data_IF_395978072605
#
_entry.id   IF_395978072605
#
_cell.length_a   1.000
_cell.length_b   1.000
_cell.length_c   1.000
_cell.angle_alpha   90.00
_cell.angle_beta   90.00
_cell.angle_gamma   90.00
#
_symmetry.space_group_name_H-M   'P 1'
#
loop_
_entity.id
_entity.type
_entity.pdbx_description
1 polymer ?
#
# COMPACT_ATOMS: atom_id res chain seq x y z
N UNK A 1 -13.15 10.04 15.97
CA UNK A 1 -12.60 8.69 15.80
C UNK A 1 -10.93 7.89 15.73
N UNK A 2 -10.01 8.29 16.45
CA UNK A 2 -8.65 7.95 15.50
C UNK A 2 -8.36 6.13 15.70
N UNK A 3 -8.09 5.53 14.69
CA UNK A 3 -8.02 4.39 14.10
C UNK A 3 -6.57 3.87 13.95
N UNK A 4 -5.81 3.40 14.89
CA UNK A 4 -4.32 3.14 14.43
C UNK A 4 -4.07 1.84 13.78
N UNK A 5 -3.51 2.10 12.39
CA UNK A 5 -3.23 0.79 11.65
C UNK A 5 -2.01 0.72 11.91
N UNK A 6 -1.13 0.91 11.44
CA UNK A 6 0.51 0.70 12.06
C UNK A 6 0.86 1.15 13.06
N UNK A 7 1.68 0.62 13.80
CA UNK A 7 2.51 1.62 15.15
C UNK A 7 3.52 0.72 15.75
N UNK A 8 4.66 0.56 15.08
CA UNK A 8 6.15 -0.36 15.32
C UNK A 8 7.48 -0.10 14.72
N UNK A 9 7.91 -0.51 15.07
CA UNK A 9 9.63 -0.77 14.74
C UNK A 9 9.88 -2.59 14.39
N UNK A 10 10.30 -2.24 12.72
CA UNK A 10 10.10 -3.94 12.18
C UNK A 10 11.28 -4.04 11.35
N UNK A 11 12.11 -5.47 11.69
CA UNK A 11 13.09 -5.36 10.33
C UNK A 11 12.79 -4.62 9.15
N UNK A 12 13.65 -4.46 8.62
CA UNK A 12 13.63 -4.15 6.64
C UNK A 12 12.77 -5.52 6.12
N UNK A 13 12.82 -6.77 6.04
CA UNK A 13 12.21 -7.53 5.55
C UNK A 13 10.19 -7.93 6.19
N UNK A 14 10.07 -7.60 7.71
CA UNK A 14 8.78 -7.74 8.11
C UNK A 14 8.42 -6.97 7.71
N UNK A 15 9.12 -5.47 7.47
CA UNK A 15 8.36 -4.07 7.17
C UNK A 15 8.05 -4.32 5.64
N UNK A 16 8.84 -4.80 4.89
CA UNK A 16 8.35 -5.17 3.38
C UNK A 16 7.33 -6.09 3.10
N UNK A 17 7.24 -7.04 4.04
CA UNK A 17 6.09 -8.25 3.81
C UNK A 17 5.34 -7.20 4.25
N UNK A 18 4.99 -6.61 5.61
CA UNK A 18 4.06 -6.57 5.90
C UNK A 18 3.20 -4.98 5.05
N UNK A 19 4.44 -3.78 4.11
CA UNK A 19 3.84 -2.88 3.05
C UNK A 19 2.87 -3.81 1.82
N UNK A 20 3.92 -5.22 1.57
CA UNK A 20 3.32 -5.61 0.51
C UNK A 20 1.76 -6.61 0.55
N UNK A 21 1.31 -6.92 2.11
CA UNK A 21 0.36 -7.30 2.37
C UNK A 21 -0.83 -6.44 2.41
N UNK A 22 -0.30 -5.12 2.92
CA UNK A 22 -1.42 -3.74 2.68
C UNK A 22 -2.04 -3.40 1.31
N UNK A 23 -0.93 -3.54 0.41
CA UNK A 23 -0.81 -2.90 -0.67
C UNK A 23 -1.69 -3.88 -1.48
N UNK A 24 -1.39 -5.40 -1.48
CA UNK A 24 -2.06 -5.81 -1.98
C UNK A 24 -3.86 -6.09 -1.86
N UNK A 25 -4.30 -5.94 -0.58
CA UNK A 25 -5.34 -5.42 -0.10
C UNK A 25 -6.08 -4.33 -1.06
N UNK A 26 -5.06 -2.81 -1.11
CA UNK A 26 -5.84 -1.76 -1.96
C UNK A 26 -5.72 -2.06 -3.23
N UNK A 27 -4.95 -2.95 -3.94
CA UNK A 27 -4.97 -3.44 -4.72
C UNK A 27 -6.50 -3.68 -5.24
N UNK A 28 -6.46 -4.95 -4.72
CA UNK A 28 -7.42 -6.35 -4.77
C UNK A 28 -9.31 -5.15 -4.36
N UNK A 29 -9.05 -4.22 -3.41
CA UNK A 29 -10.31 -3.35 -3.76
C UNK A 29 -10.49 -2.49 -4.89
N UNK A 30 -9.36 -2.06 -5.28
CA UNK A 30 -9.69 -1.75 -6.61
C UNK A 30 -10.26 -2.51 -8.18
N UNK A 31 -9.45 -3.98 -7.77
CA UNK A 31 -9.74 -5.01 -8.82
C UNK A 31 -11.53 -5.22 -8.96
N UNK A 32 -12.16 -5.34 -7.67
CA UNK A 32 -13.32 -5.64 -7.19
C UNK A 32 -14.03 -4.52 -7.59
N UNK A 33 -14.04 -3.37 -7.31
CA UNK A 33 -14.93 -2.19 -8.00
C UNK A 33 -14.89 -2.18 -9.68
N UNK A 34 -13.72 -2.63 -10.37
CA UNK A 34 -13.52 -2.71 -12.06
C UNK A 34 -14.63 -4.04 -11.86
N UNK A 35 -14.66 -4.79 -11.42
CA UNK A 35 -15.40 -6.04 -11.43
C UNK A 35 -16.74 -5.91 -11.65
N UNK A 36 -17.32 -4.84 -10.47
CA UNK A 36 -18.29 -4.24 -10.59
C UNK A 36 -19.13 -3.04 -11.25
N UNK A 37 -18.25 -2.47 -12.30
CA UNK A 37 -18.84 -1.37 -13.26
C UNK A 37 -18.52 -1.84 -14.31
N UNK A 38 -19.19 -0.78 -14.81
CA UNK A 38 -19.96 -0.82 -16.16
C UNK A 38 -19.39 0.55 -16.80
N UNK A 39 -19.07 1.59 -16.45
CA UNK A 39 -18.46 2.69 -16.43
C UNK A 39 -17.23 2.50 -17.22
N UNK A 40 -16.96 2.89 -18.16
CA UNK A 40 -15.26 2.89 -19.01
C UNK A 40 -14.60 3.91 -18.08
N UNK A 41 -14.89 4.90 -17.90
CA UNK A 41 -13.89 6.28 -17.25
C UNK A 41 -13.52 5.64 -15.80
N UNK A 42 -14.40 5.32 -15.17
CA UNK A 42 -14.27 4.43 -13.66
C UNK A 42 -13.47 3.65 -13.48
N UNK A 43 -13.18 2.58 -14.67
CA UNK A 43 -12.66 1.54 -14.75
C UNK A 43 -11.29 2.17 -14.88
N UNK A 44 -10.77 3.15 -16.22
CA UNK A 44 -9.78 3.64 -16.59
C UNK A 44 -8.79 4.18 -15.22
N UNK A 45 -9.97 5.04 -14.53
CA UNK A 45 -9.43 5.48 -13.24
C UNK A 45 -8.93 4.70 -12.46
N UNK A 46 -9.55 3.46 -11.98
CA UNK A 46 -8.95 2.28 -11.20
C UNK A 46 -7.87 1.80 -11.84
N UNK A 47 -7.72 1.20 -13.09
CA UNK A 47 -6.25 0.64 -13.71
C UNK A 47 -5.27 2.00 -13.22
N UNK A 48 -5.89 3.05 -13.33
CA UNK A 48 -4.54 4.06 -13.23
C UNK A 48 -3.93 4.19 -11.59
N UNK A 49 -5.29 4.14 -10.72
CA UNK A 49 -4.74 3.56 -9.43
C UNK A 49 -4.00 2.38 -8.98
N UNK A 50 -4.10 1.36 -9.76
CA UNK A 50 -3.88 -0.05 -9.56
C UNK A 50 -2.15 0.25 -9.98
N UNK A 51 -1.60 1.02 -10.92
CA UNK A 51 -0.56 0.72 -11.66
C UNK A 51 0.50 2.42 -10.46
N UNK A 52 -0.31 3.08 -9.83
CA UNK A 52 0.21 4.14 -8.87
C UNK A 52 0.74 3.18 -7.59
N UNK A 53 -0.42 2.43 -6.83
CA UNK A 53 -0.16 1.55 -6.35
C UNK A 53 0.91 0.90 -6.31
N UNK A 54 1.47 0.21 -7.15
CA UNK A 54 1.95 -1.34 -7.77
C UNK A 54 4.07 -0.27 -7.70
N UNK A 55 3.66 0.95 -8.13
CA UNK A 55 4.78 1.62 -8.25
C UNK A 55 5.37 2.68 -7.35
N UNK A 56 4.42 2.86 -6.15
CA UNK A 56 4.61 3.15 -4.25
C UNK A 56 5.38 1.63 -4.39
N UNK A 57 4.52 0.84 -4.11
CA UNK A 57 5.39 -0.58 -3.14
C UNK A 57 7.06 -0.68 -3.65
N UNK A 58 6.68 -0.37 -5.00
CA UNK A 58 7.94 -0.64 -6.30
C UNK A 58 9.13 0.46 -5.01
N UNK A 59 8.93 1.46 -5.32
CA UNK A 59 9.70 2.34 -4.88
C UNK A 59 10.22 2.62 -3.00
N UNK A 60 8.46 2.16 -2.90
CA UNK A 60 8.80 1.90 -1.42
C UNK A 60 10.34 0.68 -0.68
N UNK A 61 9.64 -0.14 -1.84
CA UNK A 61 11.27 -1.83 -1.41
C UNK A 61 12.40 -1.02 -1.52
N UNK A 62 12.97 -0.11 -2.43
CA UNK A 62 14.18 0.53 -2.86
C UNK A 62 14.24 1.69 -2.00
N UNK A 63 13.91 2.01 -1.25
CA UNK A 63 13.99 3.11 0.00
C UNK A 63 14.59 2.12 1.11
N UNK A 64 13.48 1.33 1.21
CA UNK A 64 13.50 0.31 2.50
C UNK A 64 15.43 -0.52 2.39
N UNK A 65 15.34 -0.36 1.33
CA UNK A 65 16.58 -1.67 1.15
C UNK A 65 17.94 -0.88 1.46
N UNK A 66 17.56 0.69 0.89
CA UNK A 66 18.72 1.26 1.08
C UNK A 66 18.80 1.58 2.14
N UNK A 67 17.93 1.87 3.26
CA UNK A 67 17.73 2.77 4.68
C UNK A 67 18.99 1.74 4.85
N UNK A 68 20.16 2.85 6.04
CA UNK A 68 20.96 2.57 7.00
C UNK A 68 20.62 1.82 7.90
N UNK A 69 19.27 1.64 8.60
CA UNK A 69 19.20 1.06 9.94
C UNK A 69 18.61 -0.30 9.43
N UNK A 70 18.95 -1.31 9.71
CA UNK A 70 18.15 -2.84 9.66
C UNK A 70 16.79 -2.83 10.29
N UNK A 71 16.22 -1.77 10.95
CA UNK A 71 14.71 -1.50 11.45
C UNK A 71 14.32 -0.46 10.79
N UNK A 72 12.69 -0.28 10.66
CA UNK A 72 12.07 0.79 9.67
C UNK A 72 10.68 1.10 10.70
N UNK A 73 10.81 2.01 11.15
CA UNK A 73 9.68 2.32 12.11
C UNK A 73 8.35 2.48 10.93
N UNK A 74 7.26 2.09 11.01
CA UNK A 74 6.17 1.96 10.44
C UNK A 74 4.67 2.94 11.52
N UNK A 75 4.00 4.13 10.55
CA UNK A 75 3.45 4.63 11.59
C UNK A 75 2.12 4.98 10.40
N UNK A 76 1.01 4.42 11.37
CA UNK A 76 -0.60 5.31 10.32
C UNK A 76 -1.35 5.18 11.05
N UNK A 77 -2.13 6.48 11.46
CA UNK A 77 -3.45 6.54 11.74
C UNK A 77 -4.84 6.71 10.82
N UNK A 78 -6.00 6.29 11.10
CA UNK A 78 -7.26 7.25 10.45
C UNK A 78 -8.05 7.80 11.08
N UNK A 79 -8.57 8.79 11.18
CA UNK A 79 -9.16 10.36 11.38
C UNK A 79 -10.73 9.97 10.61
N UNK A 80 -11.47 9.47 11.66
CA UNK A 80 -12.96 9.60 11.24
C UNK A 80 -13.85 10.44 11.92
#
# INVERSE_FOLDING_TARGET
>A
MNLQLLKGTYSKQESLNLLTKLFDVKIKFQEDKIKSSDNEEDIKMRESRIKELQKNLYEARIHIEKYDSPYISLHSEISV
#
